data_IF_234329324063
#
_entry.id   IF_234329324063
#
_cell.length_a   1.000
_cell.length_b   1.000
_cell.length_c   1.000
_cell.angle_alpha   90.00
_cell.angle_beta   90.00
_cell.angle_gamma   90.00
#
_symmetry.space_group_name_H-M   'P 1'
#
loop_
_entity.id
_entity.type
_entity.pdbx_description
1 polymer ?
#
# COMPACT_ATOMS: atom_id res chain seq x y z
N UNK A 1 -22.24 19.35 2.09
CA UNK A 1 -21.15 19.38 1.80
C UNK A 1 -20.15 17.93 2.32
N UNK A 2 -20.48 17.10 2.59
CA UNK A 2 -19.73 16.25 3.66
C UNK A 2 -19.47 14.46 3.15
N UNK A 3 -18.88 14.36 2.21
CA UNK A 3 -18.18 13.34 1.52
C UNK A 3 -17.01 13.10 2.86
N UNK A 4 -17.47 11.75 3.16
CA UNK A 4 -16.46 11.49 4.82
C UNK A 4 -15.01 11.03 3.77
N UNK A 5 -14.60 11.56 2.80
CA UNK A 5 -12.90 11.43 2.13
C UNK A 5 -11.80 11.66 2.98
N UNK A 6 -11.51 10.76 3.57
CA UNK A 6 -10.40 10.11 5.27
C UNK A 6 -9.63 9.28 5.36
N UNK A 7 -8.42 9.29 5.27
CA UNK A 7 -7.99 7.85 5.79
C UNK A 7 -8.72 7.13 6.48
N UNK A 8 -9.72 6.93 7.27
CA UNK A 8 -10.71 5.94 7.99
C UNK A 8 -11.47 5.65 6.51
N UNK A 9 -12.02 5.91 5.36
CA UNK A 9 -12.70 5.34 4.29
C UNK A 9 -11.60 3.76 3.83
N UNK A 10 -10.08 3.81 4.16
CA UNK A 10 -9.64 2.51 3.60
C UNK A 10 -9.29 1.29 4.52
N UNK A 11 -9.94 0.72 4.04
CA UNK A 11 -10.02 -0.91 5.59
C UNK A 11 -9.26 -1.62 4.25
N UNK A 12 -8.09 -2.48 5.53
CA UNK A 12 -7.22 -3.59 4.99
C UNK A 12 -7.71 -4.47 5.94
N UNK A 13 -8.15 -5.20 5.72
CA UNK A 13 -8.32 -6.62 6.21
C UNK A 13 -7.12 -7.43 7.14
N UNK A 14 -6.37 -7.22 7.03
CA UNK A 14 -4.76 -7.60 8.01
C UNK A 14 -4.35 -6.41 7.91
N UNK A 15 -3.85 -6.53 9.43
CA UNK A 15 -2.42 -5.05 10.32
C UNK A 15 -1.27 -4.74 9.79
N UNK A 16 -1.09 -6.34 9.33
CA UNK A 16 0.39 -6.13 8.59
C UNK A 16 0.67 -7.10 7.69
N UNK A 17 1.98 -7.27 6.52
CA UNK A 17 1.88 -8.07 5.50
C UNK A 17 3.67 -8.42 5.45
N UNK A 18 3.73 -9.34 5.13
CA UNK A 18 5.12 -9.57 4.26
C UNK A 18 5.34 -9.39 3.17
N UNK A 19 6.38 -9.56 2.37
CA UNK A 19 6.95 -9.90 0.76
C UNK A 19 6.20 -10.81 0.45
N UNK A 20 5.60 -11.00 -1.19
CA UNK A 20 5.02 -12.05 -1.61
C UNK A 20 3.61 -11.93 -0.99
N UNK A 21 2.73 -11.32 -0.18
CA UNK A 21 1.57 -11.34 0.31
C UNK A 21 0.67 -10.73 -0.30
N UNK A 22 -0.78 -11.42 -0.58
CA UNK A 22 -1.42 -10.32 -1.00
C UNK A 22 -2.47 -9.92 -0.25
N UNK A 23 -2.48 -8.18 -0.52
CA UNK A 23 -2.68 -7.22 0.38
C UNK A 23 -4.25 -6.77 -0.03
N UNK A 24 -5.42 -7.09 0.98
CA UNK A 24 -6.63 -7.31 0.61
C UNK A 24 -7.43 -6.22 1.27
N UNK A 25 -8.86 -5.59 0.98
CA UNK A 25 -9.32 -4.48 1.72
C UNK A 25 -10.46 -3.78 1.11
N UNK A 26 -11.23 -2.70 1.24
CA UNK A 26 -11.61 -2.20 1.08
C UNK A 26 -11.99 -0.54 1.06
N UNK A 27 -12.32 0.15 -0.30
CA UNK A 27 -12.79 1.62 0.23
C UNK A 27 -14.07 1.74 0.47
N UNK A 28 -14.42 2.35 1.31
CA UNK A 28 -16.26 2.53 2.32
C UNK A 28 -16.24 4.06 2.23
N UNK A 29 -16.96 4.57 0.95
CA UNK A 29 -17.57 5.56 1.10
C UNK A 29 -18.80 6.05 1.34
N UNK A 30 -19.24 7.44 1.92
CA UNK A 30 -20.57 7.92 2.39
C UNK A 30 -20.71 9.31 1.59
N UNK A 31 -21.61 9.22 0.96
CA UNK A 31 -21.91 10.68 0.59
C UNK A 31 -23.71 10.95 0.36
N UNK A 32 -23.73 12.54 1.52
CA UNK A 32 -25.04 12.51 1.56
C UNK A 32 -25.75 13.04 0.43
N UNK A 33 -25.14 13.49 -0.77
CA UNK A 33 -25.79 13.40 -1.93
C UNK A 33 -24.85 13.65 -3.00
N UNK A 34 -25.44 13.22 -4.35
CA UNK A 34 -25.07 12.75 -5.56
C UNK A 34 -23.75 13.91 -5.55
N UNK A 35 -22.02 13.51 -6.11
CA UNK A 35 -21.62 13.54 -6.31
C UNK A 35 -20.81 13.68 -7.49
N UNK A 36 -20.71 14.81 -8.19
CA UNK A 36 -20.24 14.66 -9.45
C UNK A 36 -18.89 14.62 -9.70
N UNK A 37 -18.37 13.46 -10.43
CA UNK A 37 -17.18 12.84 -10.38
C UNK A 37 -17.09 12.05 -12.11
N UNK A 38 -15.67 11.80 -12.52
CA UNK A 38 -16.13 11.14 -13.57
C UNK A 38 -14.98 9.90 -13.50
N UNK A 39 -14.35 9.46 -12.26
CA UNK A 39 -13.71 8.06 -11.94
C UNK A 39 -13.49 8.49 -10.49
N UNK A 40 -13.68 7.07 -10.33
CA UNK A 40 -12.83 6.74 -9.12
C UNK A 40 -11.52 5.64 -9.20
N UNK A 41 -10.35 6.07 -8.99
CA UNK A 41 -9.11 5.05 -8.74
C UNK A 41 -8.78 4.90 -7.87
N UNK A 42 -8.64 3.30 -7.30
CA UNK A 42 -7.71 3.01 -6.67
C UNK A 42 -6.24 2.71 -7.10
N UNK A 43 -5.48 3.12 -6.15
CA UNK A 43 -4.03 3.44 -6.61
C UNK A 43 -3.01 2.66 -5.30
N UNK A 44 -1.75 1.62 -5.74
CA UNK A 44 -0.99 1.08 -4.60
C UNK A 44 0.06 1.22 -4.75
N UNK A 45 1.11 1.80 -3.67
CA UNK A 45 2.62 2.08 -4.38
C UNK A 45 3.73 1.72 -2.91
N UNK A 46 4.60 1.55 -3.05
CA UNK A 46 5.84 1.02 -1.73
C UNK A 46 7.08 2.25 -2.48
N UNK A 47 7.13 3.21 -1.73
CA UNK A 47 7.89 4.16 -2.24
C UNK A 47 8.87 4.02 -0.88
N UNK A 48 10.26 4.41 -1.78
CA UNK A 48 11.49 4.27 -1.19
C UNK A 48 12.12 5.89 -1.22
N UNK A 49 12.52 6.67 -0.09
CA UNK A 49 13.53 7.34 0.26
C UNK A 49 14.81 7.13 0.62
N UNK A 50 15.77 6.92 -0.15
CA UNK A 50 17.16 7.10 0.60
C UNK A 50 17.60 8.40 0.89
N UNK A 51 18.44 8.37 1.85
CA UNK A 51 18.67 9.59 2.29
C UNK A 51 20.63 9.64 1.90
N UNK A 52 21.17 9.02 2.28
CA UNK A 52 22.80 8.68 2.35
C UNK A 52 23.36 8.36 0.97
N UNK A 53 23.42 9.12 0.31
CA UNK A 53 24.61 9.16 -0.60
C UNK A 53 25.50 10.22 -0.64
N UNK A 54 26.76 9.77 0.04
CA UNK A 54 27.86 10.59 0.25
C UNK A 54 28.82 11.01 -1.00
N UNK A 55 28.20 12.26 -1.77
CA UNK A 55 29.22 12.66 -2.55
C UNK A 55 29.86 13.56 -2.33
N UNK A 56 31.13 13.94 -3.21
CA UNK A 56 31.84 15.01 -3.16
C UNK A 56 31.28 16.35 -2.75
N UNK A 57 29.73 16.76 -3.29
CA UNK A 57 29.41 18.05 -3.39
C UNK A 57 28.07 18.07 -2.43
N UNK A 58 27.49 17.03 -1.34
CA UNK A 58 27.23 17.11 -0.40
C UNK A 58 26.05 16.40 -0.35
N UNK A 59 24.87 16.39 0.45
CA UNK A 59 23.90 15.95 0.70
C UNK A 59 22.84 15.55 -0.28
N UNK A 60 22.56 13.58 -0.74
CA UNK A 60 21.85 13.79 -1.96
C UNK A 60 20.79 12.68 -1.29
N UNK A 61 19.50 12.97 -1.86
CA UNK A 61 18.46 11.95 -2.00
C UNK A 61 18.17 11.19 -3.36
N UNK A 62 17.97 10.31 -2.66
CA UNK A 62 17.45 8.95 -4.01
C UNK A 62 15.87 8.79 -3.28
N UNK A 63 15.33 8.81 -4.33
CA UNK A 63 13.69 8.46 -4.48
C UNK A 63 13.40 7.16 -5.57
N UNK A 64 12.79 5.88 -5.22
CA UNK A 64 12.46 4.74 -5.82
C UNK A 64 11.04 4.09 -5.73
N UNK A 65 10.13 3.93 -6.53
CA UNK A 65 9.56 2.99 -5.83
C UNK A 65 9.32 1.47 -6.29
N UNK A 66 9.06 0.53 -5.49
CA UNK A 66 8.99 -0.93 -5.69
C UNK A 66 8.01 -1.38 -6.52
N UNK A 67 6.70 -0.67 -6.44
CA UNK A 67 5.88 -1.16 -7.26
C UNK A 67 4.89 0.21 -7.05
N UNK A 68 3.99 0.44 -8.25
CA UNK A 68 3.27 1.38 -8.58
C UNK A 68 1.79 0.96 -9.12
N UNK A 69 0.76 0.85 -8.90
CA UNK A 69 -0.37 0.13 -9.80
C UNK A 69 -1.28 0.76 -9.51
N UNK A 70 -2.57 0.56 -10.22
CA UNK A 70 -3.93 0.71 -9.75
C UNK A 70 -4.64 0.36 -10.52
N UNK A 71 -6.18 0.17 -10.03
CA UNK A 71 -7.66 -0.19 -11.05
C UNK A 71 -8.08 1.50 -10.92
N UNK A 72 -9.45 1.35 -11.82
CA UNK A 72 -10.32 2.19 -12.18
C UNK A 72 -11.51 1.11 -10.84
N UNK A 73 -12.32 1.75 -10.39
CA UNK A 73 -13.14 0.59 -9.17
C UNK A 73 -14.66 1.21 -9.86
N UNK A 74 -14.73 2.71 -10.49
CA UNK A 74 -15.95 2.94 -11.00
C UNK A 74 -15.72 4.33 -11.81
N UNK A 75 -16.27 4.62 -13.08
CA UNK A 75 -16.31 5.39 -13.64
C UNK A 75 -17.61 5.55 -14.55
N UNK A 76 -17.66 7.22 -14.70
CA UNK A 76 -18.57 7.58 -15.14
C UNK A 76 -19.04 7.21 -16.81
N UNK A 77 -20.20 6.81 -16.90
CA UNK A 77 -20.61 6.30 -18.71
C UNK A 77 -20.34 7.29 -20.00
N UNK A 78 -20.36 8.51 -19.46
CA UNK A 78 -19.96 9.76 -20.44
C UNK A 78 -18.98 10.53 -19.49
N UNK A 79 -18.59 10.42 -18.64
CA UNK A 79 -16.82 11.29 -18.10
C UNK A 79 -17.83 12.38 -16.83
N UNK A 80 -19.45 12.65 -17.09
CA UNK A 80 -19.18 13.82 -16.46
C UNK A 80 -20.81 13.43 -15.25
N UNK A 81 -20.72 12.16 -15.72
CA UNK A 81 -21.65 11.27 -14.21
C UNK A 81 -21.56 11.85 -12.72
N UNK A 82 -22.48 11.94 -11.95
CA UNK A 82 -22.70 11.64 -10.72
C UNK A 82 -22.47 10.11 -10.25
N UNK A 83 -21.40 10.10 -9.56
CA UNK A 83 -21.41 8.87 -7.89
C UNK A 83 -22.33 8.94 -6.95
N UNK A 84 -23.56 8.39 -7.41
CA UNK A 84 -25.06 8.65 -6.68
C UNK A 84 -24.99 8.68 -5.17
N UNK A 85 -25.43 9.23 -4.32
CA UNK A 85 -25.79 9.28 -3.17
C UNK A 85 -25.51 7.94 -2.15
N UNK A 86 -25.71 7.82 -0.57
CA UNK A 86 -25.70 6.58 -0.56
C UNK A 86 -24.44 6.02 0.22
N UNK A 87 -23.86 4.30 0.24
CA UNK A 87 -23.12 3.95 0.65
C UNK A 87 -22.29 3.21 -0.04
N UNK A 88 -20.82 3.21 -0.42
CA UNK A 88 -20.22 2.76 -1.39
C UNK A 88 -19.18 1.64 -1.00
N UNK A 89 -18.93 0.58 -1.31
CA UNK A 89 -17.91 -0.37 -1.02
C UNK A 89 -17.37 -0.45 -2.08
N UNK A 90 -15.95 -0.42 -2.69
CA UNK A 90 -14.58 -0.33 -3.81
C UNK A 90 -14.06 -1.81 -3.17
N UNK A 91 -13.71 -3.13 -3.40
CA UNK A 91 -12.91 -4.03 -2.58
C UNK A 91 -11.46 -3.65 -3.81
N UNK A 92 -10.32 -4.07 -3.14
CA UNK A 92 -9.20 -4.26 -3.86
C UNK A 92 -8.38 -5.28 -3.41
N UNK A 93 -7.47 -6.24 -4.17
CA UNK A 93 -6.63 -7.09 -3.95
C UNK A 93 -5.45 -6.97 -4.64
N UNK A 94 -4.65 -7.45 -4.50
CA UNK A 94 -3.10 -7.24 -5.53
C UNK A 94 -1.99 -8.06 -4.84
N UNK A 95 -1.02 -8.30 -5.34
CA UNK A 95 0.29 -9.69 -4.51
C UNK A 95 1.56 -8.44 -4.61
N UNK A 96 1.99 -8.11 -3.85
CA UNK A 96 3.27 -7.53 -3.40
C UNK A 96 4.33 -8.66 -3.54
N UNK A 97 5.43 -8.03 -4.39
CA UNK A 97 6.80 -8.32 -4.58
C UNK A 97 7.23 -8.94 -3.54
N UNK A 98 7.99 -10.31 -4.09
CA UNK A 98 8.70 -11.16 -3.16
C UNK A 98 9.62 -10.13 -2.31
N UNK A 99 10.88 -9.73 -3.33
CA UNK A 99 11.27 -8.56 -2.52
C UNK A 99 11.12 -7.08 -2.33
N UNK A 100 10.55 -6.88 -0.86
CA UNK A 100 10.25 -5.73 -0.35
C UNK A 100 11.34 -5.60 1.06
N UNK A 101 11.35 -4.48 1.05
CA UNK A 101 11.99 -3.81 2.46
C UNK A 101 10.70 -3.86 3.31
N UNK A 102 11.07 -4.01 4.39
CA UNK A 102 9.95 -3.37 6.03
C UNK A 102 9.77 -2.15 6.13
N UNK A 103 8.57 -1.58 6.36
CA UNK A 103 8.55 -0.62 6.43
C UNK A 103 9.28 0.17 7.35
N UNK A 104 10.04 1.49 7.30
CA UNK A 104 10.65 2.29 8.06
C UNK A 104 10.42 4.06 8.06
N UNK A 105 10.12 4.51 9.36
CA UNK A 105 9.91 6.08 9.28
C UNK A 105 10.69 6.05 10.42
N UNK A 106 12.01 6.72 10.37
CA UNK A 106 12.67 7.26 11.27
C UNK A 106 12.07 8.87 11.80
N UNK A 107 12.03 8.77 13.58
CA UNK A 107 12.28 9.80 13.92
C UNK A 107 13.52 10.87 13.82
N UNK A 108 12.81 12.32 13.60
CA UNK A 108 13.95 13.14 13.47
C UNK A 108 14.67 13.16 14.06
N UNK A 109 16.48 13.20 14.21
CA UNK A 109 16.36 13.83 12.72
C UNK A 109 16.74 13.06 11.75
N UNK A 110 16.64 11.73 11.97
CA UNK A 110 16.92 10.70 10.83
C UNK A 110 16.22 10.90 9.88
N UNK A 111 16.41 10.64 8.72
CA UNK A 111 15.94 10.81 7.49
C UNK A 111 15.72 9.75 6.08
N UNK A 112 14.82 9.48 5.68
CA UNK A 112 14.59 8.83 4.54
C UNK A 112 13.26 7.85 5.23
N UNK A 113 12.54 6.65 4.43
CA UNK A 113 11.77 6.25 4.71
C UNK A 113 11.44 4.88 3.65
N UNK A 114 10.62 3.49 3.94
CA UNK A 114 10.18 2.80 2.82
C UNK A 114 8.99 2.70 3.39
N UNK A 115 8.01 3.18 2.87
CA UNK A 115 6.39 3.04 2.72
C UNK A 115 5.84 2.50 1.88
N UNK A 116 4.62 2.05 2.19
CA UNK A 116 3.35 1.11 1.74
C UNK A 116 1.95 1.43 1.75
N UNK A 117 1.26 2.25 0.79
CA UNK A 117 -0.15 2.62 1.25
C UNK A 117 -0.53 2.01 -0.61
N UNK A 118 -2.15 2.04 0.32
CA UNK A 118 -3.53 2.25 -1.02
C UNK A 118 -3.87 3.94 -1.25
N UNK A 119 -3.84 4.20 -1.86
CA UNK A 119 -4.41 5.39 -2.34
C UNK A 119 -6.10 5.45 -2.72
N UNK A 120 -6.92 6.81 -2.70
CA UNK A 120 -8.38 6.17 -3.52
C UNK A 120 -8.04 8.03 -3.98
N UNK A 121 -8.23 7.81 -5.30
CA UNK A 121 -8.22 9.53 -6.23
C UNK A 121 -9.77 9.50 -6.58
N UNK A 122 -10.70 10.10 -6.35
CA UNK A 122 -12.13 11.10 -7.17
C UNK A 122 -11.76 11.87 -7.69
N UNK A 123 -11.95 11.70 -9.54
CA UNK A 123 -11.37 12.79 -10.25
C UNK A 123 -12.97 13.79 -10.49
N UNK A 124 -12.85 14.41 -10.32
CA UNK A 124 -14.32 15.65 -10.31
C UNK A 124 -13.42 16.95 -11.79
N UNK A 125 -14.52 16.60 -12.83
CA UNK A 125 -14.38 17.77 -13.75
C UNK A 125 -14.33 19.07 -13.55
N UNK A 126 -14.06 19.75 -13.73
CA UNK A 126 -13.67 21.22 -13.01
C UNK A 126 -13.94 21.81 -11.77
N UNK A 127 -12.76 20.80 -11.14
CA UNK A 127 -13.23 21.04 -9.71
C UNK A 127 -11.49 20.27 -9.02
N UNK A 128 -11.06 20.54 -7.71
CA UNK A 128 -10.46 19.41 -7.28
C UNK A 128 -10.52 18.40 -6.96
N UNK A 129 -9.61 17.53 -7.23
CA UNK A 129 -9.83 15.91 -7.40
C UNK A 129 -9.85 15.76 -5.50
N UNK A 130 -10.58 14.78 -5.04
CA UNK A 130 -10.05 14.12 -4.18
C UNK A 130 -9.22 13.36 -3.95
N UNK A 131 -8.27 13.13 -3.12
CA UNK A 131 -7.36 12.02 -2.88
C UNK A 131 -6.76 11.96 -0.87
N UNK A 132 -7.08 10.83 -0.81
CA UNK A 132 -6.35 10.38 0.34
C UNK A 132 -5.69 9.07 0.11
N UNK A 133 -5.00 8.72 0.98
CA UNK A 133 -4.14 7.56 1.11
C UNK A 133 -4.00 7.31 2.64
N UNK A 134 -3.75 5.68 2.88
CA UNK A 134 -3.69 4.73 4.25
C UNK A 134 -2.46 3.94 3.87
N UNK A 135 -1.35 4.17 4.81
CA UNK A 135 0.06 3.47 4.88
C UNK A 135 -0.27 2.22 4.89
N UNK A 136 0.02 0.69 5.16
CA UNK A 136 -0.02 -0.01 5.50
C UNK A 136 1.22 -0.83 5.98
N UNK A 137 2.01 -1.67 7.10
CA UNK A 137 3.01 -2.43 7.11
C UNK A 137 2.99 -3.59 6.55
N UNK A 138 4.70 -3.82 6.38
CA UNK A 138 5.03 -4.65 6.05
C UNK A 138 6.18 -4.89 6.37
N UNK A 139 5.62 -6.11 7.35
CA UNK A 139 7.27 -6.61 8.22
C UNK A 139 8.50 -7.12 7.83
N UNK A 140 9.15 -7.08 8.53
CA UNK A 140 10.87 -8.30 8.44
C UNK A 140 10.46 -9.51 8.27
N UNK A 141 10.25 -10.50 7.54
CA UNK A 141 10.18 -12.13 7.31
C UNK A 141 11.17 -12.33 8.33
N UNK A 142 10.68 -13.08 9.36
CA UNK A 142 11.92 -13.71 10.32
C UNK A 142 12.57 -14.65 9.39
N UNK A 143 13.68 -14.75 9.27
CA UNK A 143 14.65 -15.84 9.16
C UNK A 143 14.62 -16.93 9.66
N UNK A 144 13.79 -17.55 9.61
CA UNK A 144 13.22 -18.81 9.91
C UNK A 144 14.87 -19.60 9.67
N UNK A 145 15.59 -20.47 10.65
CA UNK A 145 16.40 -20.97 10.20
C UNK A 145 16.13 -22.18 9.36
N UNK A 146 16.32 -22.45 8.07
CA UNK A 146 15.98 -23.18 7.24
C UNK A 146 16.20 -24.75 8.28
N UNK A 147 15.37 -25.39 8.69
CA UNK A 147 15.50 -26.84 9.38
C UNK A 147 16.46 -27.67 8.47
N UNK A 148 17.54 -27.79 8.70
CA UNK A 148 18.77 -28.48 7.67
C UNK A 148 19.64 -28.45 8.96
N UNK A 149 19.72 -28.96 10.19
CA UNK A 149 20.13 -29.35 11.28
C UNK A 149 20.08 -30.75 11.33
N UNK A 150 18.75 -31.48 10.87
CA UNK A 150 18.29 -32.85 11.92
C UNK A 150 19.14 -33.78 10.26
N UNK A 151 19.21 -33.24 9.94
CA UNK A 151 19.94 -34.40 8.79
C UNK A 151 21.26 -34.63 9.03
N UNK A 152 22.08 -33.63 10.49
CA UNK A 152 23.39 -34.08 10.68
C UNK A 152 23.00 -34.95 12.42
N UNK A 153 22.54 -35.86 12.27
CA UNK A 153 22.26 -36.51 13.65
C UNK A 153 23.13 -37.96 12.49
N UNK A 154 24.17 -38.86 13.19
CA UNK A 154 24.66 -39.83 12.32
C UNK A 154 22.98 -40.95 12.69
N UNK A 155 23.00 -41.98 11.91
CA UNK A 155 22.00 -42.81 12.13
C UNK A 155 22.42 -43.28 13.31
N UNK A 156 21.06 -43.46 14.37
CA UNK A 156 21.09 -44.54 15.86
C UNK A 156 22.08 -45.98 14.68
N UNK A 157 23.48 -46.03 15.80
CA UNK A 157 23.77 -47.14 16.19
C UNK A 157 23.38 -48.83 16.06
N UNK A 158 22.95 -49.08 15.29
CA UNK A 158 22.16 -50.41 15.36
C UNK A 158 23.56 -50.84 15.16
N UNK A 159 23.96 -51.63 16.31
CA UNK A 159 24.94 -52.84 16.49
C UNK A 159 23.68 -53.40 17.59
N UNK A 160 24.61 -54.77 17.45
CA UNK A 160 23.17 -55.92 18.35
C UNK A 160 23.00 -55.81 19.40
#
# INVERSE_FOLDING_TARGET
MFANISQSCIHYDCPHYFPGDIVTGAIVLHFEKDLRASRLKISWRGDVLATHIRGDNGEHHKSFSYFSDHTIAWRAENGLNKLPAGYHRFPFSFQLPEKLLPSYSPKPPATGYVRYFVGVKIVRPMRINYFVRKNFLVAKQSELPSYSSFDRMPPPNYEE
#
